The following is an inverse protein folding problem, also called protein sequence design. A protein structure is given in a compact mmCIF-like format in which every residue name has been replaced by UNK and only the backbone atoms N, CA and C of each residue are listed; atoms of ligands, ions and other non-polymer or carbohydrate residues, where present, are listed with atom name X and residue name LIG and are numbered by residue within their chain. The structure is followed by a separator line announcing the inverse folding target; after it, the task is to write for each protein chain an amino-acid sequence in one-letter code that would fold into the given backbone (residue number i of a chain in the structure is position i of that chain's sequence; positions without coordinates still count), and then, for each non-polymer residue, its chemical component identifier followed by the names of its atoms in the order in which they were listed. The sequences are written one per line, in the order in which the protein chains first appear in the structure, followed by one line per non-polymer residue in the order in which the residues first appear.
data_IF_197077954777
#
_entry.id   IF_197077954777
#
_cell.length_a   1.000
_cell.length_b   1.000
_cell.length_c   1.000
_cell.angle_alpha   90.00
_cell.angle_beta   90.00
_cell.angle_gamma   90.00
#
_symmetry.space_group_name_H-M   'P 1'
#
loop_
_entity.id
_entity.type
_entity.pdbx_description
1 polymer ?
#
# COMPACT_ATOMS: atom_id res chain seq x y z
N UNK A 1 7.12 -6.44 -16.85
CA UNK A 1 7.05 -4.95 -16.36
C UNK A 1 7.71 -3.99 -15.31
N UNK A 2 8.09 -3.09 -15.12
CA UNK A 2 8.04 -2.46 -13.84
C UNK A 2 6.81 -2.22 -13.02
N UNK A 3 6.30 -2.16 -11.96
CA UNK A 3 5.78 -2.63 -10.61
C UNK A 3 6.06 -1.92 -9.77
N UNK A 4 5.34 -0.54 -9.57
CA UNK A 4 5.22 0.11 -8.28
C UNK A 4 4.29 -0.37 -7.47
N UNK A 5 4.75 -0.81 -5.81
CA UNK A 5 4.13 -1.36 -4.91
C UNK A 5 3.69 -0.32 -4.16
N UNK A 6 2.83 0.31 -3.29
CA UNK A 6 2.56 1.03 -2.00
C UNK A 6 2.75 0.09 -0.92
N UNK A 7 3.00 0.47 0.33
CA UNK A 7 3.52 -0.59 1.53
C UNK A 7 1.99 -0.45 2.45
N UNK A 8 1.55 0.93 2.89
CA UNK A 8 0.56 0.59 3.73
C UNK A 8 -0.85 0.33 3.12
N UNK A 9 -1.84 -0.53 3.90
CA UNK A 9 -2.60 -1.11 3.56
C UNK A 9 -3.06 -1.92 1.76
N UNK A 10 -1.51 -2.01 1.15
CA UNK A 10 -1.75 -2.55 0.14
C UNK A 10 -0.67 -4.13 0.60
N UNK A 11 0.57 -3.91 1.37
CA UNK A 11 1.46 -5.25 1.78
C UNK A 11 1.20 -4.92 3.28
N UNK A 12 0.87 -4.43 4.04
CA UNK A 12 1.24 -4.49 5.54
C UNK A 12 -0.14 -3.15 5.69
N UNK A 13 -0.78 -3.81 7.12
CA UNK A 13 -1.86 -3.93 7.32
C UNK A 13 -1.78 -2.61 8.24
N UNK A 14 -1.70 -1.39 8.12
CA UNK A 14 -1.07 0.10 8.30
C UNK A 14 -2.21 0.29 9.68
N UNK A 15 -3.87 0.44 9.36
CA UNK A 15 -4.82 0.79 9.84
C UNK A 15 -4.84 0.00 11.00
N UNK A 16 -4.89 -1.29 11.03
CA UNK A 16 -5.01 -2.62 12.29
C UNK A 16 -3.61 -2.33 13.22
N UNK A 17 -2.75 -2.25 12.46
CA UNK A 17 -1.43 -2.54 13.32
C UNK A 17 -1.71 -0.89 14.40
N UNK A 18 -2.01 0.19 13.83
CA UNK A 18 -1.84 1.65 14.19
C UNK A 18 -3.30 1.40 15.55
N UNK A 19 -4.06 1.27 15.34
CA UNK A 19 -5.50 0.44 16.15
C UNK A 19 -4.51 -0.30 17.22
N UNK A 20 -4.13 -1.48 17.44
CA UNK A 20 -3.69 -2.02 18.04
C UNK A 20 -2.40 -1.70 19.08
N UNK A 21 -1.57 -0.83 18.56
CA UNK A 21 -0.54 -0.27 19.15
C UNK A 21 -1.13 0.92 20.20
N UNK A 22 -2.72 1.74 19.74
CA UNK A 22 -3.12 2.87 20.14
C UNK A 22 -3.34 2.47 21.35
N UNK A 23 -4.42 1.20 21.21
CA UNK A 23 -4.98 0.44 22.69
C UNK A 23 -4.20 -0.11 23.18
N UNK A 24 -2.86 -1.13 22.61
CA UNK A 24 -2.01 -1.38 23.78
C UNK A 24 -1.09 0.02 24.62
N UNK A 25 -0.91 1.24 24.21
CA UNK A 25 -0.04 1.94 24.62
C UNK A 25 -1.01 2.97 25.37
N UNK A 26 -2.32 2.90 25.33
CA UNK A 26 -3.74 3.74 26.07
C UNK A 26 -3.87 4.59 25.94
N UNK A 27 -3.76 5.25 24.39
CA UNK A 27 -3.53 6.21 23.48
C UNK A 27 -5.42 6.51 23.55
N UNK A 28 -6.10 5.42 22.70
CA UNK A 28 -7.49 5.09 22.80
C UNK A 28 -8.12 4.09 23.11
N UNK A 29 -9.19 3.59 23.58
CA UNK A 29 -9.56 2.46 23.77
C UNK A 29 -10.07 1.89 21.91
N UNK A 30 -10.16 0.71 21.90
CA UNK A 30 -10.61 -0.14 20.84
C UNK A 30 -11.68 0.27 20.40
N UNK A 31 -12.79 0.32 21.13
CA UNK A 31 -14.20 1.13 20.71
C UNK A 31 -14.14 2.27 20.20
N UNK A 32 -13.41 3.29 20.43
CA UNK A 32 -13.26 4.81 19.77
C UNK A 32 -12.71 4.51 18.89
N UNK A 33 -12.32 3.41 17.92
CA UNK A 33 -11.62 3.33 16.87
C UNK A 33 -12.04 2.36 15.82
N UNK A 34 -13.74 2.84 15.44
CA UNK A 34 -14.05 2.18 14.17
C UNK A 34 -12.94 1.58 12.75
N UNK A 35 -13.46 1.09 12.46
CA UNK A 35 -13.28 0.87 10.49
C UNK A 35 -13.29 2.48 10.34
N UNK A 36 -12.21 2.80 9.38
CA UNK A 36 -12.12 4.23 9.21
C UNK A 36 -12.98 3.81 7.47
N UNK A 37 -14.07 4.95 7.21
CA UNK A 37 -14.89 5.04 6.14
C UNK A 37 -14.50 6.41 5.11
N UNK A 38 -13.01 7.12 5.47
CA UNK A 38 -12.00 8.22 4.91
C UNK A 38 -10.74 7.85 4.88
N UNK A 39 -9.91 8.77 4.08
CA UNK A 39 -8.86 7.87 3.96
C UNK A 39 -8.10 8.95 5.39
N UNK A 40 -8.88 9.89 5.45
CA UNK A 40 -8.21 11.12 6.63
C UNK A 40 -9.03 10.34 7.76
N UNK A 41 -8.55 9.65 8.41
CA UNK A 41 -9.58 9.27 9.63
C UNK A 41 -9.29 9.19 10.76
N UNK A 42 -8.17 10.11 11.17
CA UNK A 42 -7.96 10.92 12.47
C UNK A 42 -8.95 11.46 13.24
N UNK A 43 -10.06 12.25 12.44
CA UNK A 43 -10.75 12.33 12.79
C UNK A 43 -12.05 11.94 13.29
N UNK A 44 -12.31 10.33 12.58
CA UNK A 44 -13.04 9.57 13.05
C UNK A 44 -13.08 8.74 14.12
N UNK A 45 -11.70 8.97 14.72
CA UNK A 45 -11.17 8.62 16.01
C UNK A 45 -10.58 9.47 16.85
N UNK A 46 -11.39 10.84 16.67
CA UNK A 46 -11.00 12.32 17.56
C UNK A 46 -10.34 12.72 17.23
N UNK A 47 -8.98 12.38 16.89
CA UNK A 47 -7.82 13.04 17.20
C UNK A 47 -7.25 14.24 15.79
N UNK A 48 -6.75 15.13 16.59
CA UNK A 48 -6.50 16.15 16.00
C UNK A 48 -5.16 16.25 14.95
N UNK A 49 -5.13 16.95 13.52
CA UNK A 49 -4.07 16.78 12.69
C UNK A 49 -2.38 16.45 13.62
N UNK A 50 -2.39 17.64 14.34
CA UNK A 50 -0.54 17.48 15.12
C UNK A 50 -0.50 16.39 16.26
N UNK A 51 -1.99 16.13 16.77
CA UNK A 51 -1.58 14.93 18.07
C UNK A 51 -1.84 13.23 17.37
N UNK A 52 -2.24 13.54 15.73
CA UNK A 52 -2.07 11.92 15.07
C UNK A 52 -1.15 12.03 14.60
N UNK A 53 -0.29 12.90 13.97
CA UNK A 53 1.40 13.34 13.66
C UNK A 53 2.32 12.68 14.51
N UNK A 54 2.27 12.98 15.91
CA UNK A 54 2.83 13.04 17.09
C UNK A 54 2.65 11.39 17.47
N UNK A 55 1.36 11.06 17.14
CA UNK A 55 1.08 9.32 17.71
C UNK A 55 1.73 8.67 16.35
N UNK A 56 1.68 8.89 15.32
CA UNK A 56 2.37 8.17 14.40
C UNK A 56 3.54 7.89 14.34
N UNK A 57 4.31 8.94 14.81
CA UNK A 57 5.75 9.15 14.70
C UNK A 57 5.92 8.49 16.39
N UNK A 58 5.44 8.31 17.35
CA UNK A 58 5.65 7.48 18.70
C UNK A 58 5.62 6.28 18.17
N UNK A 59 4.45 5.71 17.75
CA UNK A 59 4.17 4.31 17.07
C UNK A 59 5.14 3.84 16.32
N UNK A 60 5.92 4.51 15.29
CA UNK A 60 6.99 4.20 14.40
C UNK A 60 8.05 3.54 15.01
N UNK A 61 8.49 4.97 16.07
CA UNK A 61 9.26 4.31 16.88
C UNK A 61 9.90 3.73 18.11
N UNK A 62 8.55 3.57 18.19
CA UNK A 62 8.21 1.92 19.16
C UNK A 62 8.04 0.82 18.15
N UNK A 63 8.52 0.74 16.86
CA UNK A 63 8.59 -0.30 16.08
C UNK A 63 7.53 -0.65 15.89
N UNK A 64 6.29 -0.09 14.92
CA UNK A 64 5.18 -0.46 14.42
C UNK A 64 5.60 -0.64 12.97
N UNK A 65 6.38 -0.47 12.37
CA UNK A 65 6.50 -0.67 11.06
C UNK A 65 7.45 -1.63 10.58
N UNK A 66 8.48 -2.37 12.08
CA UNK A 66 8.82 -3.90 11.65
C UNK A 66 8.56 -4.66 12.33
N UNK A 67 7.27 -4.83 13.09
CA UNK A 67 6.44 -5.82 13.58
C UNK A 67 4.99 -5.79 12.99
N UNK A 68 4.38 -7.48 12.86
CA UNK A 68 3.38 -7.99 12.80
C UNK A 68 3.09 -8.51 10.97
N UNK A 69 2.58 -9.27 11.02
CA UNK A 69 2.06 -10.19 9.47
C UNK A 69 1.77 -9.03 8.32
N UNK A 70 1.95 -9.31 7.22
CA UNK A 70 1.51 -8.71 5.67
C UNK A 70 0.18 -8.98 5.73
N UNK A 71 -0.40 -8.25 5.00
CA UNK A 71 -1.54 -8.60 4.43
C UNK A 71 -1.91 -9.54 3.77
N UNK A 72 -3.10 -10.75 4.22
CA UNK A 72 -3.76 -11.97 3.62
C UNK A 72 -3.60 -11.51 1.93
N UNK A 73 -2.74 -12.59 1.38
CA UNK A 73 -2.27 -12.65 -0.18
C UNK A 73 -1.51 -11.80 -0.72
N UNK A 74 -0.49 -10.83 0.24
CA UNK A 74 0.17 -9.86 -0.11
C UNK A 74 1.51 -10.70 -0.71
N UNK A 75 1.97 -11.89 -0.13
CA UNK A 75 3.08 -12.54 -0.07
C UNK A 75 2.79 -13.27 -1.11
N UNK A 76 1.55 -13.58 -1.55
CA UNK A 76 1.16 -14.92 -2.76
C UNK A 76 1.38 -14.26 -4.20
N UNK A 77 0.41 -12.76 -4.17
CA UNK A 77 0.50 -12.26 -4.85
C UNK A 77 2.07 -11.56 -5.73
N UNK A 78 2.74 -11.10 -4.68
CA UNK A 78 4.20 -10.71 -4.61
C UNK A 78 5.53 -12.36 -5.48
N UNK A 79 5.20 -13.16 -5.08
CA UNK A 79 5.36 -14.18 -5.45
C UNK A 79 5.55 -15.08 -6.93
N UNK A 80 3.84 -14.65 -7.14
CA UNK A 80 3.01 -14.44 -8.29
C UNK A 80 3.31 -13.55 -9.94
N UNK A 81 3.47 -12.66 -8.89
CA UNK A 81 3.85 -11.39 -10.09
C UNK A 81 5.44 -11.50 -9.99
N UNK A 82 6.88 -11.87 -9.20
CA UNK A 82 8.28 -12.73 -9.52
C UNK A 82 7.68 -13.54 -10.46
N UNK A 83 7.49 -14.21 -10.55
CA UNK A 83 7.19 -15.72 -11.20
C UNK A 83 6.95 -15.59 -12.41
N UNK A 84 6.08 -14.35 -13.06
CA UNK A 84 5.64 -14.03 -14.13
C UNK A 84 6.62 -13.18 -14.86
N UNK A 85 8.14 -12.87 -13.98
CA UNK A 85 9.17 -11.84 -14.44
C UNK A 85 8.86 -10.23 -14.78
N UNK A 86 8.27 -9.95 -13.30
CA UNK A 86 8.32 -8.71 -13.11
C UNK A 86 8.57 -8.30 -12.48
N UNK A 87 9.35 -6.72 -12.29
CA UNK A 87 10.43 -6.50 -11.47
C UNK A 87 9.46 -5.30 -10.47
N UNK A 88 9.33 -5.71 -9.26
CA UNK A 88 8.67 -5.05 -7.77
C UNK A 88 9.77 -3.91 -7.23
N UNK A 89 9.01 -2.49 -7.43
CA UNK A 89 9.24 -1.87 -6.53
C UNK A 89 8.83 -1.20 -5.35
N UNK A 90 9.20 -0.91 -4.47
CA UNK A 90 8.42 -0.38 -3.40
C UNK A 90 8.61 0.94 -3.25
N UNK A 91 6.92 1.36 -3.77
CA UNK A 91 6.76 3.16 -3.76
C UNK A 91 6.06 3.71 -2.75
N UNK A 92 6.26 4.28 -1.78
CA UNK A 92 5.72 4.91 -0.10
C UNK A 92 5.84 5.56 0.16
N UNK A 93 4.74 6.65 0.13
CA UNK A 93 4.99 7.86 1.33
C UNK A 93 5.29 7.75 3.07
N UNK A 94 5.77 6.64 3.54
CA UNK A 94 6.00 6.25 4.79
C UNK A 94 7.07 7.49 5.27
N UNK A 95 6.99 8.19 6.05
CA UNK A 95 7.58 9.37 6.46
C UNK A 95 7.53 9.22 8.21
N UNK A 96 6.92 8.84 8.78
CA UNK A 96 6.97 8.30 10.20
C UNK A 96 8.32 7.99 11.17
N UNK A 97 8.41 8.57 12.10
CA UNK A 97 9.66 7.64 12.86
C UNK A 97 10.95 7.96 12.70
N UNK A 98 11.85 8.25 13.44
CA UNK A 98 13.52 8.24 13.32
C UNK A 98 14.07 8.05 11.71
N UNK A 99 13.53 6.61 11.65
CA UNK A 99 14.25 5.73 10.76
C UNK A 99 13.46 5.05 9.40
N UNK A 100 12.36 5.87 8.63
CA UNK A 100 11.64 5.58 8.18
C UNK A 100 11.96 4.20 7.41
N UNK A 101 12.72 4.28 6.04
CA UNK A 101 13.52 3.96 5.49
C UNK A 101 13.96 2.34 5.57
N UNK A 102 15.06 2.27 6.69
CA UNK A 102 15.39 1.53 7.73
C UNK A 102 14.10 0.41 8.25
N UNK A 103 13.20 1.13 8.92
CA UNK A 103 12.20 0.24 9.49
C UNK A 103 11.20 -0.72 8.29
N UNK A 104 11.31 0.31 7.07
CA UNK A 104 10.47 -0.20 5.68
C UNK A 104 11.28 -1.35 5.14
N UNK A 105 12.96 -1.35 5.08
CA UNK A 105 13.78 -2.16 4.73
C UNK A 105 13.88 -3.90 5.24
N UNK A 106 13.59 -3.26 6.93
CA UNK A 106 13.96 -4.23 8.06
C UNK A 106 12.63 -5.25 7.74
N UNK A 107 11.16 -4.61 7.45
CA UNK A 107 10.02 -5.49 7.17
C UNK A 107 9.69 -6.12 6.17
N UNK A 108 10.41 -5.81 5.12
CA UNK A 108 10.31 -5.48 3.73
C UNK A 108 11.22 -7.37 3.82
N UNK A 109 11.87 -7.13 4.35
CA UNK A 109 13.29 -8.35 4.36
C UNK A 109 12.45 -9.28 5.32
N UNK A 110 11.93 -9.25 6.47
CA UNK A 110 11.45 -10.27 7.28
C UNK A 110 10.87 -11.31 6.99
N UNK A 111 9.72 -10.75 5.94
CA UNK A 111 8.61 -11.04 4.54
C UNK A 111 8.62 -11.69 3.76
N UNK A 112 10.22 -11.46 3.23
CA UNK A 112 10.79 -11.76 2.24
C UNK A 112 10.26 -11.04 0.78
N UNK A 113 9.71 -10.00 1.06
CA UNK A 113 9.66 -9.17 -0.24
C UNK A 113 10.70 -8.42 -0.78
N UNK A 114 11.51 -9.29 -1.91
CA UNK A 114 13.19 -8.80 -2.28
C UNK A 114 12.73 -8.04 -3.51
N UNK A 115 12.19 -6.73 -2.90
CA UNK A 115 12.09 -5.05 -4.00
C UNK A 115 13.19 -5.37 -4.90
N UNK A 116 13.13 -4.31 -5.93
CA UNK A 116 14.65 -3.91 -6.84
C UNK A 116 14.65 -2.77 -6.23
N UNK A 117 13.81 -1.81 -5.94
CA UNK A 117 14.07 -1.15 -4.84
C UNK A 117 13.04 -0.24 -4.13
N UNK A 118 13.82 0.65 -3.56
CA UNK A 118 12.66 1.39 -2.45
C UNK A 118 12.84 2.90 -2.72
N UNK A 119 11.21 3.09 -2.79
CA UNK A 119 11.44 4.70 -3.00
C UNK A 119 10.45 5.16 -1.54
N UNK A 120 11.39 6.08 -0.83
CA UNK A 120 10.13 6.76 0.38
C UNK A 120 9.87 8.54 -0.77
N UNK A 121 8.65 8.27 -0.89
CA UNK A 121 8.43 9.34 -2.01
C UNK A 121 6.40 9.61 -2.12
N UNK A 122 6.24 10.89 -1.91
CA UNK A 122 4.72 10.96 -2.12
C UNK A 122 4.84 11.92 -3.60
N UNK A 123 5.82 11.81 -4.24
CA UNK A 123 5.99 12.17 -5.96
C UNK A 123 5.76 10.91 -6.84
N UNK A 124 4.70 9.96 -5.83
CA UNK A 124 5.35 8.55 -7.03
C UNK A 124 4.95 8.44 -8.84
N UNK A 125 4.61 9.27 -9.11
CA UNK A 125 4.38 9.71 -10.41
C UNK A 125 5.60 9.84 -11.30
N UNK A 126 6.60 10.68 -9.97
CA UNK A 126 8.20 10.57 -10.67
C UNK A 126 9.38 9.38 -10.23
N UNK A 127 8.25 8.36 -10.01
CA UNK A 127 9.31 6.48 -10.47
C UNK A 127 8.57 6.14 -11.28
N UNK A 128 9.55 5.35 -12.62
CA UNK A 128 9.72 4.81 -13.66
C UNK A 128 9.10 3.20 -13.34
N UNK A 129 8.04 3.25 -13.40
CA UNK A 129 6.85 2.32 -13.51
C UNK A 129 5.78 2.40 -14.21
N UNK A 130 5.46 0.84 -14.81
CA UNK A 130 4.68 0.60 -16.21
C UNK A 130 3.50 1.25 -15.40
N UNK A 131 3.16 0.29 -13.97
CA UNK A 131 1.91 0.19 -13.39
C UNK A 131 2.04 0.78 -11.94
N UNK A 132 1.04 1.21 -10.80
CA UNK A 132 0.94 0.99 -9.72
C UNK A 132 0.14 0.42 -9.32
N UNK A 133 0.14 -0.07 -7.79
CA UNK A 133 -1.32 -0.34 -6.82
C UNK A 133 -0.99 0.49 -5.82
N UNK A 134 -2.24 1.41 -5.08
CA UNK A 134 -1.93 2.19 -4.31
C UNK A 134 -3.52 1.72 -3.70
N UNK A 135 -3.44 2.20 -2.24
CA UNK A 135 -4.63 2.51 -1.81
C UNK A 135 -5.47 3.65 -1.54
N UNK A 136 -4.28 4.74 -1.27
CA UNK A 136 -4.79 6.52 -1.14
C UNK A 136 -5.33 6.86 -2.47
N UNK A 137 -6.67 7.66 -2.34
CA UNK A 137 -7.41 7.74 -3.60
C UNK A 137 -6.56 9.41 -3.86
N UNK A 138 -5.96 10.06 -3.08
CA UNK A 138 -4.57 11.34 -3.39
C UNK A 138 -3.41 10.75 -4.88
N UNK A 139 -2.91 9.38 -3.88
CA UNK A 139 -2.08 9.25 -4.59
C UNK A 139 -2.42 8.59 -6.33
N UNK A 140 -3.74 7.54 -6.23
CA UNK A 140 -4.30 7.12 -7.49
C UNK A 140 -4.43 8.52 -8.39
N UNK A 141 -5.27 9.58 -7.83
CA UNK A 141 -5.48 10.41 -8.91
C UNK A 141 -4.69 11.09 -9.30
N UNK A 142 -3.74 11.36 -8.50
CA UNK A 142 -1.98 11.76 -8.93
C UNK A 142 -1.32 11.24 -9.83
N UNK A 143 -1.43 10.23 -9.65
CA UNK A 143 -0.97 9.10 -10.74
C UNK A 143 -1.56 9.08 -11.98
N UNK A 144 -2.95 9.01 -12.04
CA UNK A 144 -3.56 9.10 -13.47
C UNK A 144 -3.81 10.27 -14.16
N UNK A 145 -3.53 11.68 -13.00
CA UNK A 145 -3.28 12.92 -13.65
C UNK A 145 -2.35 13.24 -13.88
N UNK A 146 -1.30 12.52 -13.92
CA UNK A 146 0.45 12.00 -14.73
C UNK A 146 0.53 11.15 -15.60
N UNK A 147 -1.01 10.70 -16.32
CA UNK A 147 -1.08 9.38 -17.18
C UNK A 147 -0.41 8.33 -16.88
N UNK A 148 -0.44 7.91 -15.42
CA UNK A 148 0.31 6.80 -15.33
C UNK A 148 -0.41 5.98 -14.99
N UNK A 149 -0.83 4.62 -15.34
CA UNK A 149 -1.94 3.62 -14.93
C UNK A 149 -1.48 2.74 -13.77
N UNK A 150 -2.49 3.40 -12.80
CA UNK A 150 -3.06 2.82 -11.24
C UNK A 150 -4.22 2.24 -11.34
N UNK A 151 -3.56 0.43 -10.16
CA UNK A 151 -4.46 0.30 -9.85
C UNK A 151 -5.34 0.37 -8.60
N UNK A 152 -6.50 0.51 -8.08
CA UNK A 152 -6.91 0.65 -6.63
C UNK A 152 -6.67 -0.64 -5.71
N UNK A 153 -6.33 -0.46 -4.85
CA UNK A 153 -6.31 -1.62 -3.75
C UNK A 153 -7.59 -1.26 -3.16
N UNK A 154 -8.58 -2.30 -2.71
CA UNK A 154 -9.68 -1.59 -2.68
C UNK A 154 -9.89 -1.87 -0.83
N UNK A 155 -9.94 -0.28 -1.00
CA UNK A 155 -10.72 -0.09 0.38
C UNK A 155 -11.64 0.64 0.83
N UNK A 156 -12.47 0.85 2.35
CA UNK A 156 -13.29 1.32 2.28
C UNK A 156 -13.11 2.86 2.09
N UNK A 157 -12.26 3.17 2.31
CA UNK A 157 -11.90 4.49 2.09
C UNK A 157 -11.52 5.10 0.92
N UNK A 158 -11.81 4.39 -0.04
CA UNK A 158 -11.76 4.84 -1.24
C UNK A 158 -12.38 3.77 -2.51
N UNK A 159 -13.52 3.61 -1.86
CA UNK A 159 -15.04 3.33 -2.70
C UNK A 159 -15.77 4.17 -3.17
N UNK A 160 -15.51 5.50 -2.97
CA UNK A 160 -15.84 6.76 -3.95
C UNK A 160 -15.39 7.15 -5.23
N UNK A 161 -14.19 6.19 -5.52
CA UNK A 161 -13.16 6.28 -6.90
C UNK A 161 -13.96 5.75 -7.66
N UNK A 162 -14.06 6.53 -8.87
CA UNK A 162 -14.64 6.33 -10.07
C UNK A 162 -14.57 4.90 -10.78
N UNK A 163 -15.64 3.79 -10.65
CA UNK A 163 -15.69 2.67 -10.94
C UNK A 163 -15.26 2.20 -12.16
N UNK A 164 -14.68 2.76 -13.04
CA UNK A 164 -14.23 2.53 -14.70
C UNK A 164 -12.34 2.65 -13.88
N UNK A 165 -12.31 2.75 -12.57
CA UNK A 165 -10.42 2.75 -12.56
C UNK A 165 -10.09 1.43 -12.36
N UNK A 166 -9.41 0.47 -12.68
CA UNK A 166 -9.05 -0.50 -12.06
C UNK A 166 -8.89 -0.84 -10.87
N UNK A 167 -9.66 -1.56 -10.13
CA UNK A 167 -9.76 -1.92 -9.08
C UNK A 167 -9.56 -3.27 -8.48
N UNK A 168 -8.50 -4.00 -7.88
CA UNK A 168 -8.45 -4.94 -6.92
C UNK A 168 -8.23 -5.31 -5.41
N UNK A 169 -8.27 -6.69 -5.18
CA UNK A 169 -8.40 -7.28 -3.81
C UNK A 169 -7.30 -7.37 -3.61
N UNK A 170 -6.26 -5.99 -3.03
CA UNK A 170 -5.23 -6.24 -2.99
C UNK A 170 -4.03 -7.28 -3.83
N UNK A 171 -2.63 -7.25 -3.55
CA UNK A 171 -1.63 -7.21 -4.45
C UNK A 171 -1.89 -8.88 -5.02
N UNK A 172 -2.51 -10.17 -4.65
CA UNK A 172 -2.93 -10.63 -5.19
C UNK A 172 -3.86 -10.89 -6.45
N UNK A 173 -4.70 -10.18 -6.13
CA UNK A 173 -6.09 -9.22 -7.17
C UNK A 173 -5.03 -8.74 -8.66
N UNK A 174 -4.28 -8.00 -8.12
CA UNK A 174 -3.20 -7.35 -9.16
C UNK A 174 -2.92 -8.38 -9.92
N UNK A 175 -1.99 -9.63 -9.47
CA UNK A 175 -1.31 -10.54 -10.13
C UNK A 175 -1.83 -11.17 -11.17
N UNK A 176 -3.59 -11.67 -10.35
CA UNK A 176 -4.50 -12.00 -11.16
C UNK A 176 -4.91 -11.13 -12.86
N UNK A 177 -5.09 -10.12 -12.50
CA UNK A 177 -5.27 -8.87 -13.54
C UNK A 177 -4.30 -9.10 -14.77
N UNK A 178 -3.05 -8.72 -14.13
CA UNK A 178 -1.83 -8.87 -15.66
C UNK A 178 -1.80 -10.06 -15.81
N UNK A 179 -2.17 -11.00 -14.99
CA UNK A 179 -2.12 -12.48 -15.80
C UNK A 179 -3.10 -12.43 -17.16
N UNK A 180 -4.26 -12.32 -16.71
CA UNK A 180 -5.17 -12.30 -17.91
C UNK A 180 -5.51 -10.80 -18.66
N UNK A 181 -4.60 -10.21 -18.76
CA UNK A 181 -4.21 -9.48 -19.29
C UNK A 181 -2.91 -9.78 -20.61
N UNK A 182 -2.25 -10.46 -20.30
CA UNK A 182 -1.46 -11.01 -20.99
C UNK A 182 -1.64 -12.61 -21.51
N UNK A 183 -2.82 -13.17 -21.02
CA UNK A 183 -3.17 -14.36 -22.20
C UNK A 183 -4.50 -13.59 -23.47
N UNK A 184 -4.87 -12.28 -23.34
CA UNK A 184 -5.33 -11.67 -24.55
C UNK A 184 -4.55 -11.49 -25.57
N UNK A 185 -3.15 -10.79 -25.20
CA UNK A 185 -2.16 -10.73 -26.15
C UNK A 185 -1.48 -11.55 -27.08
N UNK A 186 -1.81 -12.82 -26.87
CA UNK A 186 -1.24 -13.52 -27.51
C UNK A 186 -2.10 -14.79 -28.46
N UNK A 187 -2.99 -13.87 -28.59
CA UNK A 187 -4.01 -14.77 -29.83
C UNK A 187 -3.25 -14.82 -31.54
N UNK A 188 -2.82 -15.54 -31.81
CA UNK A 188 -1.95 -15.23 -33.51
C UNK A 188 -2.54 -14.91 -34.46
N UNK A 189 -2.12 -13.75 -35.06
CA UNK A 189 -3.00 -13.93 -35.80
C UNK A 189 -2.93 -14.62 -37.30
N UNK A 190 -3.93 -15.57 -37.10
CA UNK A 190 -3.83 -16.60 -38.54
C UNK A 190 -3.50 -15.97 -39.77
N UNK A 191 -2.67 -16.02 -40.58
CA UNK A 191 -2.87 -15.99 -41.87
C UNK A 191 -3.71 -16.69 -42.71
#
# INVERSE_FOLDING_TARGET
MDIGVDVDDVLFPFVDRLRDWFAAAGVLPEAAMPAPTRYDFADEWGLGDLEWVEWCHQAADDGLFVTGPPLPGAQAGWAALRAAGHRLHVVTARAFGSAPAAATETWLAAWGFDADSLHLTSAKHLVACDVFIDDSPAMIEQLIGHGRRAVIADCAWNRHLPGAWERVDGLAGLAELLTAGDSTREAPCRA
#
